data_IF_443821303272
#
_entry.id   IF_443821303272
#
_cell.length_a   1.000
_cell.length_b   1.000
_cell.length_c   1.000
_cell.angle_alpha   90.00
_cell.angle_beta   90.00
_cell.angle_gamma   90.00
#
_symmetry.space_group_name_H-M   'P 1'
#
loop_
_entity.id
_entity.type
_entity.pdbx_description
1 polymer ?
#
# COMPACT_ATOMS: atom_id res chain seq x y z
N UNK A 1 6.85 18.81 -7.73
CA UNK A 1 5.65 18.16 -6.98
C UNK A 1 5.26 16.97 -8.27
N UNK A 2 5.53 15.89 -8.21
CA UNK A 2 4.63 15.07 -9.11
C UNK A 2 3.42 14.93 -8.96
N UNK A 3 2.96 14.84 -10.36
CA UNK A 3 1.62 14.29 -10.26
C UNK A 3 1.17 12.91 -9.86
N UNK A 4 1.04 12.37 -8.91
CA UNK A 4 1.57 11.21 -8.71
C UNK A 4 0.70 9.97 -8.70
N UNK A 5 -0.67 10.69 -8.99
CA UNK A 5 -1.42 10.27 -10.55
C UNK A 5 -1.50 10.03 -11.88
N UNK A 6 -0.07 10.18 -12.22
CA UNK A 6 0.22 9.96 -13.13
C UNK A 6 1.82 8.85 -13.40
N UNK A 7 1.97 8.10 -12.33
CA UNK A 7 2.91 7.20 -12.02
C UNK A 7 2.20 6.01 -12.10
N UNK A 8 2.69 5.16 -12.69
CA UNK A 8 1.87 3.92 -13.01
C UNK A 8 2.45 2.75 -11.67
N UNK A 9 2.96 2.92 -11.03
CA UNK A 9 3.14 2.21 -9.46
C UNK A 9 2.64 2.62 -8.27
N UNK A 10 1.73 3.82 -8.79
CA UNK A 10 0.28 4.39 -7.95
C UNK A 10 -0.58 3.65 -8.60
N UNK A 11 -0.88 3.61 -9.56
CA UNK A 11 -1.65 3.46 -10.38
C UNK A 11 -2.62 1.84 -10.06
N UNK A 12 -1.34 1.06 -9.94
CA UNK A 12 -0.90 -0.59 -9.87
C UNK A 12 -0.85 -0.82 -8.20
N UNK A 13 -0.95 0.00 -7.16
CA UNK A 13 -0.93 0.11 -5.57
C UNK A 13 -1.99 0.81 -5.50
N UNK A 14 -3.23 1.11 -6.20
CA UNK A 14 -4.37 1.68 -5.81
C UNK A 14 -5.57 0.49 -6.67
N UNK A 15 -4.69 -0.67 -8.11
CA UNK A 15 -5.64 -1.71 -8.35
C UNK A 15 -5.49 -3.03 -6.80
N UNK A 16 -4.21 -2.98 -6.39
CA UNK A 16 -3.61 -4.22 -5.03
C UNK A 16 -4.84 -3.86 -4.18
N UNK A 17 -4.18 -2.84 -3.89
CA UNK A 17 -5.36 -2.31 -2.60
C UNK A 17 -7.04 -2.56 -2.55
N UNK A 18 -7.33 -2.28 -3.76
CA UNK A 18 -9.01 -2.41 -3.89
C UNK A 18 -9.18 -4.01 -3.71
N UNK A 19 -8.20 -4.69 -4.65
CA UNK A 19 -8.22 -6.55 -4.52
C UNK A 19 -7.91 -6.70 -3.40
N UNK A 20 -7.19 -6.03 -2.32
CA UNK A 20 -7.21 -6.95 -1.26
C UNK A 20 -8.28 -6.58 0.23
N UNK A 21 -9.27 -5.23 -0.77
CA UNK A 21 -10.59 -5.12 0.24
C UNK A 21 -11.37 -6.17 -0.26
N UNK A 22 -11.30 -6.63 -1.54
CA UNK A 22 -12.05 -7.10 -1.97
C UNK A 22 -12.09 -8.84 -1.70
N UNK A 23 -10.59 -9.00 -1.81
CA UNK A 23 -10.56 -10.29 -1.14
C UNK A 23 -10.65 -10.85 0.64
N UNK A 24 -10.68 -9.60 0.85
CA UNK A 24 -11.16 -9.14 2.72
C UNK A 24 -12.00 -9.10 3.28
N UNK A 25 -13.19 -9.39 2.30
CA UNK A 25 -14.60 -9.50 2.14
C UNK A 25 -14.90 -11.17 2.60
N UNK A 26 -13.83 -12.16 2.13
CA UNK A 26 -13.85 -13.40 1.99
C UNK A 26 -13.45 -14.00 3.32
N UNK A 27 -12.86 -13.45 4.00
CA UNK A 27 -12.14 -13.68 5.32
C UNK A 27 -13.04 -13.88 6.48
N UNK A 28 -12.87 -14.80 7.24
CA UNK A 28 -13.98 -15.42 8.56
C UNK A 28 -14.07 -13.98 9.72
N UNK A 29 -15.01 -13.47 9.96
CA UNK A 29 -15.48 -12.82 10.81
C UNK A 29 -14.36 -12.15 12.29
N UNK A 30 -14.31 -13.20 12.75
CA UNK A 30 -13.03 -13.40 14.07
C UNK A 30 -11.38 -13.14 13.22
N UNK A 31 -11.55 -13.03 11.86
CA UNK A 31 -10.22 -12.44 11.75
C UNK A 31 -10.31 -10.69 11.18
N UNK A 32 -11.12 -10.72 11.82
CA UNK A 32 -11.22 -8.71 11.69
C UNK A 32 -10.46 -8.10 12.18
N UNK A 33 -10.34 -8.42 12.96
CA UNK A 33 -9.05 -7.14 13.82
C UNK A 33 -7.54 -7.90 13.80
N UNK A 34 -7.79 -9.52 13.43
CA UNK A 34 -6.57 -10.06 12.99
C UNK A 34 -6.17 -9.77 11.47
N UNK A 35 -5.87 -10.98 10.77
CA UNK A 35 -4.94 -10.69 9.69
C UNK A 35 -5.79 -9.76 8.34
N UNK A 36 -7.36 -9.69 8.33
CA UNK A 36 -7.87 -8.37 7.43
C UNK A 36 -7.60 -7.52 8.42
N UNK A 37 -7.34 -6.93 9.51
CA UNK A 37 -6.82 -5.29 9.85
C UNK A 37 -5.73 -5.32 9.10
N UNK A 38 -4.57 -6.06 9.04
CA UNK A 38 -3.61 -6.30 8.44
C UNK A 38 -3.25 -6.34 7.36
N UNK A 39 -3.95 -6.50 6.78
CA UNK A 39 -3.43 -6.86 5.27
C UNK A 39 -4.12 -5.43 4.54
N UNK A 40 -5.24 -4.99 5.40
CA UNK A 40 -5.48 -3.62 4.52
C UNK A 40 -5.15 -2.37 4.80
N UNK A 41 -4.35 -2.49 6.33
CA UNK A 41 -3.57 -1.56 6.45
C UNK A 41 -2.18 -1.33 5.49
N UNK A 42 -1.37 -2.63 5.41
CA UNK A 42 -0.15 -3.12 4.97
C UNK A 42 -0.29 -1.97 3.66
N UNK A 43 -1.70 -2.70 2.55
CA UNK A 43 -2.13 -2.64 1.09
C UNK A 43 -2.57 -0.64 1.33
N UNK A 44 -3.01 -0.20 1.85
CA UNK A 44 -3.55 1.07 2.59
C UNK A 44 -2.07 2.02 1.87
N UNK A 45 -1.14 1.43 3.04
CA UNK A 45 0.60 1.90 3.71
C UNK A 45 1.31 2.11 1.81
N UNK A 46 1.26 1.43 1.13
CA UNK A 46 1.86 1.00 0.20
C UNK A 46 1.24 2.19 -0.92
N UNK A 47 0.09 3.06 -1.10
CA UNK A 47 -0.39 3.59 -2.15
C UNK A 47 -0.16 4.96 -1.06
N UNK A 48 0.10 5.26 -0.17
CA UNK A 48 0.22 6.58 0.81
C UNK A 48 1.07 6.76 0.86
N UNK A 49 1.90 5.75 0.66
CA UNK A 49 3.76 6.44 0.92
C UNK A 49 4.06 7.02 -0.54
N UNK A 50 3.78 6.49 -1.52
CA UNK A 50 4.08 6.83 -3.51
C UNK A 50 3.07 8.11 -3.28
N UNK A 51 1.98 8.70 -3.14
CA UNK A 51 1.72 9.59 -3.05
C UNK A 51 2.21 10.59 -2.02
N UNK A 52 2.19 10.32 -0.74
CA UNK A 52 3.02 10.96 0.13
C UNK A 52 4.71 11.31 -0.47
N UNK A 53 5.31 10.40 -0.89
CA UNK A 53 6.83 10.76 -1.57
C UNK A 53 7.13 11.84 -2.52
N UNK A 54 5.89 11.94 -3.47
CA UNK A 54 5.77 12.47 -4.79
C UNK A 54 5.61 13.52 -4.30
N UNK A 55 4.64 13.74 -3.71
CA UNK A 55 4.46 15.32 -2.57
C UNK A 55 5.79 16.07 -2.02
N UNK A 56 6.75 15.22 -1.99
CA UNK A 56 8.54 16.08 -1.06
C UNK A 56 8.78 16.57 -2.54
N UNK A 57 9.42 17.64 -1.69
CA UNK A 57 10.53 18.62 -2.52
C UNK A 57 11.79 18.10 -3.08
N UNK A 58 12.16 17.07 -2.66
CA UNK A 58 13.51 16.73 -3.19
C UNK A 58 13.08 14.94 -3.54
N UNK A 59 14.33 14.66 -4.52
CA UNK A 59 14.07 13.20 -4.84
C UNK A 59 14.47 11.80 -3.55
N UNK A 60 15.54 12.71 -2.50
CA UNK A 60 16.25 11.56 -2.02
C UNK A 60 15.09 11.86 -1.02
N UNK A 61 14.15 12.18 -0.51
CA UNK A 61 12.61 12.45 0.09
C UNK A 61 11.77 11.32 -0.69
N UNK A 62 11.53 11.33 -1.95
CA UNK A 62 10.96 10.57 -2.28
C UNK A 62 11.30 9.38 -2.22
N UNK A 63 12.70 8.67 -2.71
CA UNK A 63 13.23 7.50 -2.70
C UNK A 63 12.60 7.36 -1.25
N UNK A 64 12.59 7.57 -0.27
CA UNK A 64 12.63 7.21 1.12
C UNK A 64 11.21 6.55 1.60
N UNK A 65 10.33 7.31 0.98
CA UNK A 65 8.70 7.08 0.78
C UNK A 65 8.58 5.78 -0.21
N UNK A 66 8.91 5.85 -1.21
CA UNK A 66 9.11 4.63 -1.74
C UNK A 66 10.12 3.59 -1.25
N UNK A 67 10.75 3.46 -0.38
CA UNK A 67 11.27 2.38 0.27
C UNK A 67 10.45 1.85 0.97
N UNK A 68 9.73 3.45 2.04
CA UNK A 68 8.72 2.33 2.99
C UNK A 68 7.35 1.67 2.23
N UNK A 69 6.97 2.27 1.25
CA UNK A 69 6.40 1.64 0.43
C UNK A 69 6.61 -0.14 0.12
N UNK A 70 7.77 -0.07 -0.44
CA UNK A 70 8.29 -1.42 -0.28
C UNK A 70 8.42 -2.41 0.39
N UNK A 71 8.53 -1.98 2.01
CA UNK A 71 8.58 -2.54 3.04
C UNK A 71 7.23 -2.78 3.55
N UNK A 72 6.25 -2.23 3.49
CA UNK A 72 4.55 -2.74 3.61
C UNK A 72 4.71 -3.33 2.33
N UNK A 73 4.89 -3.77 1.27
CA UNK A 73 4.35 -4.73 0.39
C UNK A 73 4.88 -6.12 0.81
N UNK A 74 6.42 -6.06 1.50
CA UNK A 74 6.87 -7.37 1.91
C UNK A 74 5.83 -7.85 2.86
N UNK A 75 5.36 -6.95 3.95
CA UNK A 75 4.56 -7.04 4.97
C UNK A 75 3.41 -7.69 4.38
N UNK A 76 2.43 -6.86 3.69
CA UNK A 76 1.47 -7.70 2.74
C UNK A 76 1.58 -8.98 2.09
N UNK A 77 2.80 -9.03 1.48
CA UNK A 77 2.71 -10.17 1.08
C UNK A 77 3.34 -11.80 2.24
N UNK A 78 4.07 -10.94 2.92
CA UNK A 78 4.02 -12.06 4.18
C UNK A 78 3.10 -12.25 5.13
N UNK A 79 2.24 -11.72 4.95
CA UNK A 79 0.46 -11.80 5.43
C UNK A 79 -0.39 -12.79 4.59
N UNK A 80 -0.61 -12.78 3.40
CA UNK A 80 -0.90 -13.34 2.51
C UNK A 80 -1.04 -15.01 2.27
N UNK A 81 0.53 -15.04 2.63
CA UNK A 81 1.08 -16.64 2.65
C UNK A 81 0.89 -17.05 4.07
#
# INVERSE_FOLDING_TARGET
MHDYKNLKVWEKAIELAKSVYEFSEHLPNNEKFGITSQIKRSAVSIVSNIAEGAGRNTDKQFVNFLNMSQGSSFELETQLF
#
